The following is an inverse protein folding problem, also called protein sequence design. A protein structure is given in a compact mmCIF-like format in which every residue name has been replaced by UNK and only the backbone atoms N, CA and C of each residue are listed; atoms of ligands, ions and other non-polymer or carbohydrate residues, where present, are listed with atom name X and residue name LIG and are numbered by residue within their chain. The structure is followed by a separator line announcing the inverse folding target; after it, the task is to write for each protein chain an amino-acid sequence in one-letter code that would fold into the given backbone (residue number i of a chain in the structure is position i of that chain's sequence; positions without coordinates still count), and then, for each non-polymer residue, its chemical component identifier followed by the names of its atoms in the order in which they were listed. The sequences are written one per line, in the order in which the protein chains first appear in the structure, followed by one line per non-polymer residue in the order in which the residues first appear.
data_IF_663648899103
#
_entry.id   IF_663648899103
#
_cell.length_a   1.000
_cell.length_b   1.000
_cell.length_c   1.000
_cell.angle_alpha   90.00
_cell.angle_beta   90.00
_cell.angle_gamma   90.00
#
_symmetry.space_group_name_H-M   'P 1'
#
loop_
_entity.id
_entity.type
_entity.pdbx_description
1 polymer ?
#
# COMPACT_ATOMS: atom_id res chain seq x y z
N UNK A 1 7.12 22.08 16.93
CA UNK A 1 7.96 21.07 18.44
C UNK A 1 8.44 19.47 17.19
N UNK A 2 9.50 19.30 17.09
CA UNK A 2 9.96 17.67 16.72
C UNK A 2 8.85 16.34 17.09
N UNK A 3 8.27 15.53 16.72
CA UNK A 3 7.64 14.67 18.00
C UNK A 3 9.08 13.46 18.13
N UNK A 4 9.22 13.49 19.10
CA UNK A 4 10.35 12.97 19.74
C UNK A 4 10.13 11.24 19.54
N UNK A 5 11.29 10.76 19.64
CA UNK A 5 11.46 8.93 19.74
C UNK A 5 11.06 8.62 21.00
N UNK A 6 10.11 7.20 21.06
CA UNK A 6 10.32 6.68 22.33
C UNK A 6 11.07 6.67 23.12
N UNK A 7 11.11 6.51 24.47
CA UNK A 7 12.29 6.03 25.22
C UNK A 7 11.82 5.47 26.67
N UNK A 8 13.16 4.26 26.91
CA UNK A 8 13.07 3.48 27.73
C UNK A 8 12.85 4.17 29.11
N UNK A 9 12.07 3.98 30.27
CA UNK A 9 11.83 3.98 31.92
C UNK A 9 11.49 5.65 31.57
N UNK A 10 10.78 6.15 30.80
CA UNK A 10 10.83 7.52 31.01
C UNK A 10 9.04 7.81 31.21
N UNK A 11 8.84 8.90 32.05
CA UNK A 11 7.68 9.43 32.76
C UNK A 11 6.71 10.24 31.14
N UNK A 12 5.59 9.94 31.23
CA UNK A 12 4.88 10.71 30.12
C UNK A 12 3.12 11.05 30.50
N UNK A 13 2.86 12.13 30.42
CA UNK A 13 1.36 12.51 30.44
C UNK A 13 0.87 12.02 29.45
N UNK A 14 -0.67 12.41 29.90
CA UNK A 14 -2.01 12.33 28.64
C UNK A 14 -1.81 13.99 27.27
N UNK A 15 -1.93 13.21 26.47
CA UNK A 15 -1.45 13.79 25.71
C UNK A 15 -0.36 13.76 24.88
N UNK A 16 0.85 13.42 25.52
CA UNK A 16 2.21 13.29 25.00
C UNK A 16 2.35 12.41 23.54
N UNK A 17 3.10 12.87 22.34
CA UNK A 17 3.12 12.17 21.72
C UNK A 17 4.60 11.54 21.34
N UNK A 18 4.52 10.75 20.72
CA UNK A 18 5.90 9.73 20.58
C UNK A 18 5.85 9.08 19.19
N UNK A 19 7.01 8.72 18.73
CA UNK A 19 7.23 7.63 17.58
C UNK A 19 8.16 6.62 17.44
N UNK A 20 8.06 5.71 17.29
CA UNK A 20 8.94 4.44 16.80
C UNK A 20 10.21 4.60 16.64
N UNK A 21 10.91 4.14 17.52
CA UNK A 21 12.58 4.28 17.12
C UNK A 21 12.99 3.75 16.06
N UNK A 22 12.80 2.77 15.73
CA UNK A 22 12.23 1.87 14.55
C UNK A 22 11.03 2.04 13.59
N UNK A 23 11.72 2.68 12.55
CA UNK A 23 9.66 2.98 11.67
C UNK A 23 9.60 1.71 11.26
N UNK A 24 8.04 1.40 11.51
CA UNK A 24 7.78 0.29 11.03
C UNK A 24 6.94 0.57 10.03
N UNK A 25 7.17 1.24 9.38
CA UNK A 25 6.63 1.44 7.83
C UNK A 25 4.60 1.77 7.72
N UNK A 26 4.01 2.11 8.74
CA UNK A 26 2.99 2.62 9.07
C UNK A 26 2.59 3.93 9.31
N UNK A 27 3.81 4.72 9.24
CA UNK A 27 3.16 6.23 9.41
C UNK A 27 2.09 6.35 10.51
N UNK A 28 2.70 6.07 11.76
CA UNK A 28 1.74 6.02 13.00
C UNK A 28 2.64 6.92 13.94
N UNK A 29 2.08 7.57 14.84
CA UNK A 29 2.27 8.54 15.86
C UNK A 29 1.65 7.70 17.35
N UNK A 30 2.31 7.86 18.32
CA UNK A 30 1.52 7.11 19.21
C UNK A 30 1.37 8.03 20.54
N UNK A 31 -0.43 8.63 20.67
CA UNK A 31 -0.49 9.10 22.06
C UNK A 31 -0.43 8.98 22.93
N UNK A 32 -0.03 9.48 24.17
CA UNK A 32 -0.55 8.80 25.49
C UNK A 32 -1.66 9.24 25.86
N UNK A 33 -2.32 8.30 26.26
CA UNK A 33 -3.98 8.29 26.76
C UNK A 33 -3.86 8.08 28.42
N UNK A 34 -3.12 7.16 28.77
CA UNK A 34 -2.77 6.99 30.39
C UNK A 34 -1.38 7.63 30.77
N UNK A 35 -1.25 8.55 31.36
CA UNK A 35 -0.03 8.94 32.41
C UNK A 35 0.50 7.73 32.73
N UNK A 36 1.98 7.91 32.77
CA UNK A 36 2.68 6.60 33.68
C UNK A 36 3.86 6.69 33.12
N UNK A 37 4.93 5.38 33.11
CA UNK A 37 6.29 5.54 32.61
C UNK A 37 6.13 4.11 31.84
N UNK A 38 7.25 4.30 30.66
CA UNK A 38 7.65 2.78 29.68
C UNK A 38 8.53 2.32 30.29
N UNK A 39 8.17 0.81 29.51
CA UNK A 39 8.75 -0.05 29.79
C UNK A 39 10.41 0.19 30.01
N UNK A 40 11.07 -1.04 30.17
CA UNK A 40 12.60 -1.06 29.83
C UNK A 40 12.68 -1.18 28.05
N UNK A 41 12.22 -1.83 27.81
CA UNK A 41 12.33 -2.21 26.24
C UNK A 41 10.78 -1.66 25.12
N UNK A 42 11.43 -1.17 24.14
CA UNK A 42 10.36 -0.44 23.19
C UNK A 42 8.92 -1.93 22.72
N UNK A 43 8.14 -1.63 22.69
CA UNK A 43 7.13 -2.26 22.36
C UNK A 43 6.82 -2.92 21.28
N UNK A 44 5.90 -3.88 20.51
CA UNK A 44 5.43 -4.02 19.22
C UNK A 44 4.44 -3.35 19.22
N UNK A 45 4.17 -1.83 18.37
CA UNK A 45 3.38 -1.10 18.18
C UNK A 45 2.43 -0.97 16.73
N UNK A 46 1.46 -1.39 17.57
CA UNK A 46 0.27 -1.23 16.59
C UNK A 46 0.32 -0.62 15.31
N UNK A 47 -0.49 -1.47 14.34
CA UNK A 47 -0.28 -0.93 12.65
C UNK A 47 -1.84 -0.64 12.63
N UNK A 48 -2.58 -0.39 13.62
CA UNK A 48 -3.70 0.17 12.95
C UNK A 48 -4.00 1.50 13.86
N UNK A 49 -4.61 2.45 13.09
CA UNK A 49 -4.95 3.81 13.42
C UNK A 49 -6.01 3.38 14.65
N UNK A 50 -6.10 3.94 16.03
CA UNK A 50 -6.90 3.97 17.13
C UNK A 50 -6.73 2.51 17.75
N UNK A 51 -5.70 1.77 17.56
CA UNK A 51 -5.36 0.74 18.42
C UNK A 51 -4.79 1.04 19.48
N UNK A 52 -4.76 0.44 20.84
CA UNK A 52 -3.89 0.80 21.76
C UNK A 52 -3.23 -0.17 22.41
N UNK A 53 -1.96 0.42 22.91
CA UNK A 53 -0.87 -0.06 23.48
C UNK A 53 -0.89 -0.10 25.00
N UNK A 54 -0.78 -1.04 25.98
CA UNK A 54 0.25 -0.61 27.09
C UNK A 54 1.41 -0.95 26.99
N UNK A 55 2.34 0.03 27.89
CA UNK A 55 3.80 0.02 27.69
C UNK A 55 4.28 0.75 29.02
N UNK A 56 4.68 -0.43 30.28
CA UNK A 56 4.92 0.04 31.34
C UNK A 56 3.40 0.58 31.90
N UNK A 57 3.17 1.20 32.60
CA UNK A 57 2.49 1.98 32.97
C UNK A 57 1.52 2.83 32.29
N UNK A 58 2.03 3.53 30.98
CA UNK A 58 1.29 4.07 30.08
C UNK A 58 0.54 3.63 29.21
N UNK A 59 -0.48 4.02 28.34
CA UNK A 59 -1.40 3.52 27.53
C UNK A 59 -1.12 4.50 26.54
N UNK A 60 -0.63 3.69 24.69
CA UNK A 60 -0.71 4.51 23.91
C UNK A 60 -1.98 4.17 23.12
N UNK A 61 -2.32 5.52 22.23
CA UNK A 61 -3.33 5.18 21.56
C UNK A 61 -2.53 5.38 19.68
N UNK A 62 -2.90 5.01 18.87
CA UNK A 62 -1.97 4.84 17.57
C UNK A 62 -3.03 6.19 17.16
N UNK A 63 -2.45 6.85 16.68
CA UNK A 63 -2.77 8.15 15.61
C UNK A 63 -1.82 8.43 14.65
N UNK A 64 -2.59 8.93 13.20
CA UNK A 64 -1.92 8.98 11.85
C UNK A 64 -1.55 10.83 12.04
N UNK A 65 0.00 10.23 11.48
CA UNK A 65 0.42 11.67 11.64
C UNK A 65 0.48 12.62 10.77
N UNK A 66 -0.21 11.90 9.43
CA UNK A 66 -0.29 12.84 8.71
C UNK A 66 -2.06 13.97 8.56
N UNK A 67 -3.19 13.39 8.83
CA UNK A 67 -3.97 13.49 9.52
C UNK A 67 -4.24 14.11 10.63
N UNK A 68 -3.49 14.26 11.84
CA UNK A 68 -2.95 14.86 13.06
C UNK A 68 -2.64 16.54 12.21
N UNK A 69 -1.65 16.57 11.24
CA UNK A 69 -1.38 17.78 11.06
C UNK A 69 -2.22 18.64 9.82
N UNK A 70 -2.70 18.11 9.26
CA UNK A 70 -4.06 18.04 8.54
C UNK A 70 -5.20 19.39 9.48
N UNK A 71 -5.12 18.51 10.29
CA UNK A 71 -5.83 19.25 11.83
C UNK A 71 -5.73 20.83 11.99
N UNK A 72 -4.49 20.85 11.81
CA UNK A 72 -3.84 22.17 12.12
C UNK A 72 -4.22 23.22 11.32
N UNK A 73 -4.61 24.59 12.17
CA UNK A 73 -4.82 25.83 11.67
C UNK A 73 -4.33 26.20 10.18
N UNK A 74 -2.90 25.76 9.80
CA UNK A 74 -1.92 26.34 8.95
C UNK A 74 -1.41 24.78 9.01
N UNK A 75 -1.98 23.43 7.73
CA UNK A 75 -1.59 22.49 7.42
C UNK A 75 -0.14 22.67 6.46
N UNK A 76 0.43 21.83 6.81
CA UNK A 76 1.83 22.05 5.45
C UNK A 76 1.25 21.45 4.52
N UNK A 77 1.85 21.74 3.36
CA UNK A 77 1.49 21.37 2.21
C UNK A 77 1.34 20.31 1.54
N UNK A 78 0.58 19.64 0.49
CA UNK A 78 0.75 18.29 0.70
C UNK A 78 0.92 18.31 -0.60
N UNK A 79 2.14 17.30 -0.74
CA UNK A 79 3.11 16.53 -1.90
C UNK A 79 2.82 15.52 -2.46
N UNK A 80 2.55 15.36 -3.83
CA UNK A 80 2.19 14.09 -4.14
C UNK A 80 3.28 13.88 -5.38
N UNK A 81 3.98 12.47 -5.19
CA UNK A 81 4.36 11.80 -5.72
C UNK A 81 3.85 10.49 -6.35
N UNK A 82 4.79 10.92 -7.72
CA UNK A 82 4.27 9.22 -8.30
C UNK A 82 5.60 8.24 -8.49
N UNK A 83 5.27 6.70 -8.47
CA UNK A 83 6.39 6.09 -8.81
C UNK A 83 5.62 4.89 -10.27
N UNK A 84 6.27 5.31 -11.39
CA UNK A 84 5.87 4.20 -12.56
C UNK A 84 6.59 2.77 -12.05
N UNK A 85 6.39 2.13 -12.09
CA UNK A 85 7.40 0.50 -11.97
C UNK A 85 6.75 -0.43 -12.92
N UNK A 86 8.29 -0.65 -13.42
CA UNK A 86 7.62 -1.82 -14.75
C UNK A 86 7.90 -2.84 -14.21
N UNK A 87 7.44 -4.04 -14.88
CA UNK A 87 7.44 -5.49 -14.95
C UNK A 87 8.39 -5.99 -15.92
N UNK A 88 9.47 -6.78 -15.43
CA UNK A 88 10.22 -7.11 -16.32
C UNK A 88 10.07 -8.41 -17.55
N UNK A 89 9.12 -8.86 -16.67
CA UNK A 89 8.15 -9.87 -18.19
C UNK A 89 7.13 -8.98 -18.97
N UNK A 90 6.78 -7.99 -18.66
CA UNK A 90 6.20 -7.12 -19.88
C UNK A 90 6.49 -5.85 -20.71
N UNK A 91 7.77 -5.52 -19.85
CA UNK A 91 8.24 -4.63 -20.46
C UNK A 91 9.55 -4.77 -20.82
N UNK A 92 10.13 -5.56 -20.21
CA UNK A 92 11.40 -6.13 -20.33
C UNK A 92 12.52 -5.76 -19.44
N UNK A 93 12.20 -4.77 -18.38
CA UNK A 93 12.77 -4.06 -17.24
C UNK A 93 11.88 -3.86 -15.94
N UNK A 94 12.50 -4.20 -14.49
CA UNK A 94 12.13 -3.75 -13.37
C UNK A 94 12.51 -2.29 -13.00
N UNK A 95 12.51 -1.47 -13.64
CA UNK A 95 12.91 -0.43 -13.30
C UNK A 95 11.70 0.82 -12.87
N UNK A 96 12.22 1.32 -11.55
CA UNK A 96 10.83 2.34 -10.86
C UNK A 96 11.26 3.68 -11.27
N UNK A 97 10.18 4.77 -12.03
CA UNK A 97 11.00 5.87 -12.56
C UNK A 97 9.81 6.67 -11.43
N UNK A 98 10.79 7.76 -10.75
CA UNK A 98 9.69 8.36 -9.72
C UNK A 98 9.67 9.52 -10.27
N UNK A 99 8.65 10.95 -10.50
CA UNK A 99 8.35 12.21 -10.81
C UNK A 99 7.21 12.73 -9.34
N UNK A 100 7.36 13.86 -9.14
CA UNK A 100 6.25 14.83 -8.33
C UNK A 100 5.71 15.62 -9.53
N UNK A 101 4.86 16.63 -9.72
CA UNK A 101 4.05 17.47 -10.42
C UNK A 101 4.64 18.57 -9.48
N UNK A 102 4.51 18.68 -7.98
CA UNK A 102 4.29 19.88 -7.24
C UNK A 102 5.58 21.04 -7.96
N UNK A 103 5.22 22.15 -8.03
CA UNK A 103 6.40 23.49 -7.99
C UNK A 103 7.09 23.30 -6.72
N UNK A 104 8.61 22.46 -6.63
CA UNK A 104 9.30 22.32 -5.54
C UNK A 104 10.73 23.66 -5.49
N UNK A 105 10.67 24.65 -5.19
CA UNK A 105 11.87 25.84 -5.16
C UNK A 105 12.70 25.80 -3.87
N UNK A 106 13.91 25.59 -4.50
CA UNK A 106 14.93 26.35 -3.49
C UNK A 106 15.12 27.52 -2.93
N UNK A 107 15.59 28.12 -2.54
CA UNK A 107 15.48 29.72 -1.98
C UNK A 107 16.29 30.46 -2.93
N UNK A 108 16.79 30.19 -4.28
CA UNK A 108 17.04 30.87 -5.38
C UNK A 108 16.40 30.59 -6.70
N UNK A 109 15.30 30.54 -5.85
CA UNK A 109 13.54 29.96 -6.73
C UNK A 109 14.35 28.73 -8.05
N UNK A 110 14.71 28.32 -7.88
CA UNK A 110 14.69 27.45 -9.20
C UNK A 110 14.10 26.21 -8.72
N UNK A 111 14.01 25.37 -9.84
CA UNK A 111 13.10 24.32 -9.64
C UNK A 111 13.93 22.85 -9.26
N UNK A 112 13.41 22.09 -8.07
CA UNK A 112 14.13 21.09 -7.69
C UNK A 112 13.41 20.36 -7.59
N UNK A 113 13.95 18.97 -7.67
CA UNK A 113 13.28 17.64 -6.94
C UNK A 113 13.54 17.22 -5.98
N UNK A 114 12.54 16.44 -5.69
CA UNK A 114 12.05 16.11 -3.89
C UNK A 114 13.04 14.31 -3.90
N UNK A 115 13.09 14.55 -2.90
CA UNK A 115 13.52 13.67 -1.84
C UNK A 115 12.81 13.05 -0.77
N UNK A 116 12.27 11.43 -0.50
CA UNK A 116 11.35 11.32 0.12
C UNK A 116 11.64 9.58 0.16
N UNK A 117 12.10 9.63 1.57
CA UNK A 117 12.10 7.72 2.38
C UNK A 117 13.59 7.69 1.47
N UNK A 118 14.85 8.41 1.33
CA UNK A 118 15.99 8.63 0.23
C UNK A 118 15.29 8.27 -1.15
N UNK A 119 14.68 8.26 -1.97
CA UNK A 119 14.17 8.68 -3.08
C UNK A 119 14.15 10.01 -3.88
N UNK A 120 14.47 9.67 -4.86
CA UNK A 120 14.77 11.21 -5.77
C UNK A 120 13.78 11.07 -6.48
N UNK A 121 12.18 12.11 -6.72
CA UNK A 121 11.52 12.18 -7.28
C UNK A 121 12.24 13.20 -8.39
N UNK A 122 12.29 13.04 -9.97
CA UNK A 122 12.30 14.09 -10.59
C UNK A 122 11.04 15.07 -10.56
N UNK A 123 11.23 16.58 -11.26
CA UNK A 123 10.19 17.53 -11.10
C UNK A 123 10.10 16.94 -13.02
N UNK A 124 8.39 16.33 -13.14
CA UNK A 124 7.92 16.23 -14.54
C UNK A 124 6.29 16.43 -14.15
N UNK A 125 6.16 17.64 -15.20
CA UNK A 125 4.57 17.91 -15.30
C UNK A 125 3.65 16.58 -15.43
N UNK A 126 3.03 16.56 -14.29
CA UNK A 126 1.67 15.33 -13.98
C UNK A 126 0.78 15.84 -13.83
N UNK A 127 -0.27 15.76 -14.62
CA UNK A 127 -1.37 15.92 -14.42
C UNK A 127 -2.78 14.68 -13.82
N UNK A 128 -2.89 14.04 -13.10
CA UNK A 128 -3.78 13.50 -11.87
C UNK A 128 -5.35 13.16 -11.73
N UNK A 129 -6.31 12.90 -12.68
CA UNK A 129 -7.66 13.04 -12.51
C UNK A 129 -8.37 11.94 -12.30
N UNK A 130 -9.52 11.97 -11.43
CA UNK A 130 -10.38 10.99 -11.56
C UNK A 130 -9.86 9.83 -10.65
N UNK A 131 -9.46 10.11 -9.63
CA UNK A 131 -8.81 9.32 -8.31
C UNK A 131 -9.88 9.14 -7.48
N UNK A 132 -11.24 9.77 -7.87
CA UNK A 132 -11.89 9.65 -6.55
C UNK A 132 -12.87 8.45 -6.19
N UNK A 133 -13.27 7.93 -4.86
CA UNK A 133 -14.05 7.11 -5.10
C UNK A 133 -15.23 7.12 -4.99
N UNK A 134 -16.12 6.80 -5.66
CA UNK A 134 -17.95 7.62 -5.61
C UNK A 134 -18.16 6.52 -4.27
N UNK A 135 -19.09 6.58 -3.45
CA UNK A 135 -20.53 6.09 -3.27
C UNK A 135 -20.99 4.99 -3.68
N UNK A 136 -21.17 4.92 -4.97
CA UNK A 136 -22.47 4.66 -6.41
C UNK A 136 -21.63 2.80 -6.09
N UNK A 137 -20.35 2.41 -5.58
CA UNK A 137 -19.62 1.08 -5.98
C UNK A 137 -18.74 0.88 -7.43
N UNK A 138 -19.00 1.97 -7.95
CA UNK A 138 -18.52 1.98 -9.22
C UNK A 138 -16.48 2.20 -8.77
N UNK A 139 -15.76 1.35 -9.61
CA UNK A 139 -14.13 1.86 -9.59
C UNK A 139 -14.27 2.77 -10.26
N UNK A 140 -13.41 3.71 -10.15
CA UNK A 140 -12.83 4.95 -10.51
C UNK A 140 -11.66 4.23 -11.85
N UNK A 141 -11.99 5.37 -12.72
CA UNK A 141 -11.23 4.81 -13.71
C UNK A 141 -10.08 6.29 -14.25
N UNK A 142 -8.75 5.87 -13.18
CA UNK A 142 -8.82 8.02 -13.38
C UNK A 142 -7.47 7.86 -14.45
N UNK A 143 -7.22 9.37 -14.90
CA UNK A 143 -6.40 9.40 -16.16
C UNK A 143 -4.84 9.84 -15.57
N UNK A 144 -3.80 9.26 -15.91
CA UNK A 144 -2.76 10.69 -15.82
C UNK A 144 -1.61 10.56 -17.22
N UNK A 145 -1.63 12.23 -16.98
CA UNK A 145 -1.35 12.64 -18.03
C UNK A 145 0.29 13.33 -17.61
N UNK A 146 1.20 12.77 -18.24
CA UNK A 146 2.69 13.10 -18.05
C UNK A 146 3.00 13.99 -19.28
N UNK A 147 3.75 14.59 -18.68
CA UNK A 147 4.71 16.01 -20.19
C UNK A 147 5.41 14.82 -20.70
N UNK A 148 5.50 14.98 -22.10
CA UNK A 148 6.68 14.99 -22.98
C UNK A 148 7.31 15.69 -23.60
N UNK A 149 7.52 16.99 -23.53
CA UNK A 149 8.46 17.66 -23.97
C UNK A 149 9.48 17.18 -24.09
N UNK A 150 10.54 16.48 -23.51
CA UNK A 150 11.22 16.55 -23.48
C UNK A 150 11.28 15.08 -24.21
N UNK A 151 10.43 14.38 -24.54
CA UNK A 151 10.62 13.12 -25.51
C UNK A 151 10.85 12.10 -24.36
N UNK A 152 11.64 12.24 -22.81
CA UNK A 152 11.38 11.04 -22.34
C UNK A 152 10.23 9.77 -22.36
N UNK A 153 9.29 10.41 -21.96
CA UNK A 153 8.15 9.38 -22.25
C UNK A 153 7.62 8.32 -23.93
N UNK A 154 8.36 9.08 -24.45
CA UNK A 154 8.74 8.49 -26.18
C UNK A 154 9.60 8.08 -25.89
N UNK A 155 10.83 7.86 -25.57
CA UNK A 155 11.95 7.13 -25.30
C UNK A 155 11.42 6.11 -24.89
N UNK A 156 11.09 5.99 -23.52
CA UNK A 156 10.41 4.74 -22.91
C UNK A 156 9.50 3.83 -23.60
N UNK A 157 8.21 4.42 -24.43
CA UNK A 157 7.57 3.98 -24.61
C UNK A 157 7.92 2.91 -26.09
N UNK A 158 8.97 3.56 -26.47
CA UNK A 158 9.73 2.93 -27.44
C UNK A 158 10.49 1.87 -27.25
N UNK A 159 11.35 1.79 -26.13
CA UNK A 159 11.75 0.92 -25.05
C UNK A 159 11.16 -0.38 -25.14
N UNK A 160 9.98 0.15 -24.16
CA UNK A 160 8.76 -1.08 -24.14
C UNK A 160 8.41 -2.05 -25.10
N UNK A 161 8.07 -1.39 -26.03
CA UNK A 161 7.81 -2.14 -27.86
C UNK A 161 8.61 -2.62 -27.79
N UNK A 162 9.79 -2.60 -28.13
CA UNK A 162 11.09 -3.24 -28.60
C UNK A 162 10.60 -4.21 -28.00
N UNK A 163 10.66 -4.73 -26.44
CA UNK A 163 10.66 -6.28 -26.25
C UNK A 163 9.31 -6.37 -26.27
N UNK A 164 7.95 -5.61 -25.65
CA UNK A 164 6.67 -6.24 -26.49
C UNK A 164 5.76 -5.29 -27.02
N UNK A 165 5.46 -5.37 -28.44
CA UNK A 165 5.24 -4.94 -29.46
C UNK A 165 4.18 -4.64 -29.24
N UNK A 166 3.87 -3.34 -29.18
CA UNK A 166 2.30 -2.63 -28.75
C UNK A 166 1.50 -2.87 -27.12
N UNK A 167 2.55 -2.67 -26.49
CA UNK A 167 2.43 -2.98 -25.00
C UNK A 167 2.00 -1.75 -24.17
N UNK A 168 2.38 -0.76 -24.82
CA UNK A 168 2.93 0.75 -24.45
C UNK A 168 2.38 0.79 -22.75
N UNK A 169 3.61 0.50 -22.13
CA UNK A 169 3.02 0.41 -20.60
C UNK A 169 2.01 -0.42 -20.21
N UNK A 170 1.22 -1.21 -20.84
CA UNK A 170 0.06 -1.82 -20.32
C UNK A 170 0.42 -2.48 -19.56
N UNK A 171 -0.23 -2.92 -18.24
CA UNK A 171 -0.02 -3.78 -17.03
C UNK A 171 1.35 -2.75 -16.25
N UNK A 172 1.79 -1.62 -16.53
CA UNK A 172 2.89 -0.82 -15.57
C UNK A 172 1.85 -0.04 -14.20
N UNK A 173 2.76 -0.66 -13.07
CA UNK A 173 2.03 -0.30 -11.74
C UNK A 173 2.39 1.57 -11.89
N UNK A 174 1.64 1.97 -11.27
CA UNK A 174 1.72 3.18 -10.89
C UNK A 174 1.42 3.57 -9.51
N UNK A 175 1.96 3.80 -8.76
CA UNK A 175 1.99 4.42 -7.59
C UNK A 175 1.72 6.16 -7.38
N UNK A 176 0.64 5.94 -6.78
CA UNK A 176 0.70 7.63 -6.05
C UNK A 176 0.54 7.64 -4.62
N UNK A 177 1.59 8.28 -4.24
CA UNK A 177 2.28 8.68 -2.70
C UNK A 177 1.72 10.02 -2.44
N UNK A 178 1.13 10.07 -1.46
CA UNK A 178 0.67 11.59 -1.15
C UNK A 178 1.33 12.04 0.80
N UNK A 179 2.06 12.95 0.57
CA UNK A 179 3.07 13.15 1.68
C UNK A 179 2.83 14.66 1.85
N UNK A 180 2.91 15.41 3.58
CA UNK A 180 3.08 16.44 3.30
C UNK A 180 4.65 17.07 3.38
N UNK A 181 5.07 18.31 3.10
CA UNK A 181 6.30 19.20 2.57
C UNK A 181 7.26 19.06 4.48
N UNK A 182 6.51 18.83 5.08
CA UNK A 182 7.00 18.93 6.51
C UNK A 182 7.33 17.47 6.77
N UNK A 183 7.18 16.22 6.32
CA UNK A 183 8.07 14.90 6.74
C UNK A 183 8.98 14.47 5.27
N UNK A 184 8.91 15.66 4.47
CA UNK A 184 10.52 15.55 3.29
C UNK A 184 11.58 15.10 4.12
N UNK A 185 12.49 14.26 3.70
CA UNK A 185 13.46 14.03 3.72
C UNK A 185 14.83 15.66 4.30
N UNK A 186 15.63 15.56 4.72
CA UNK A 186 15.93 17.27 5.36
C UNK A 186 17.17 17.26 4.01
N UNK A 187 17.46 16.66 3.00
CA UNK A 187 18.15 17.42 1.96
C UNK A 187 16.79 18.14 0.95
N UNK A 188 15.45 18.12 1.30
CA UNK A 188 15.08 19.13 0.61
C UNK A 188 14.78 20.36 0.74
N UNK A 189 15.43 20.87 2.14
CA UNK A 189 15.94 22.09 2.73
C UNK A 189 17.27 22.06 3.34
N UNK A 190 18.11 22.54 2.02
CA UNK A 190 18.79 22.96 2.17
C UNK A 190 19.31 24.60 2.25
N UNK A 191 19.85 25.31 3.43
CA UNK A 191 19.72 26.64 3.26
C UNK A 191 21.23 27.42 3.11
N UNK A 192 22.18 27.92 2.29
CA UNK A 192 23.09 28.81 2.47
C UNK A 192 23.07 29.81 3.39
N UNK A 193 23.34 29.69 4.63
CA UNK A 193 23.74 31.11 5.27
C UNK A 193 25.09 31.90 4.21
N UNK A 194 24.27 33.10 4.09
CA UNK A 194 25.62 33.72 3.48
C UNK A 194 26.30 34.89 4.68
N UNK A 195 27.30 34.59 5.22
CA UNK A 195 28.32 35.21 6.08
C UNK A 195 28.10 37.12 5.68
N UNK A 196 27.69 37.68 6.83
CA UNK A 196 27.39 39.65 6.66
C UNK A 196 28.35 39.67 7.65
N UNK A 197 28.76 41.10 7.47
CA UNK A 197 29.23 41.76 8.45
C UNK A 197 27.94 42.65 9.28
N UNK A 198 28.64 43.21 10.60
CA UNK A 198 27.60 43.55 11.71
C UNK A 198 27.07 45.27 10.66
N UNK A 199 27.33 45.67 9.30
CA UNK A 199 26.81 46.70 8.60
C UNK A 199 25.96 45.93 7.38
N UNK A 200 25.70 44.73 7.66
CA UNK A 200 24.89 44.16 6.39
C UNK A 200 25.78 43.94 4.98
N UNK A 201 26.83 44.07 4.85
CA UNK A 201 28.30 43.63 3.79
C UNK A 201 28.34 42.33 3.70
N UNK A 202 28.39 41.32 2.80
CA UNK A 202 28.44 40.19 2.44
C UNK A 202 30.33 39.80 2.70
N UNK A 203 30.42 39.26 3.63
CA UNK A 203 32.15 38.62 3.39
C UNK A 203 32.48 37.84 2.56
N UNK A 204 33.25 38.15 1.62
CA UNK A 204 33.96 37.58 0.77
C UNK A 204 35.45 36.96 1.19
N UNK A 205 36.08 36.06 0.35
CA UNK A 205 37.46 35.85 0.54
C UNK A 205 38.44 36.48 -0.34
N UNK A 206 39.66 36.00 0.05
CA UNK A 206 40.57 37.00 -0.44
C UNK A 206 40.58 36.74 -2.33
N UNK A 207 40.14 35.86 -2.60
CA UNK A 207 39.91 35.62 -4.20
C UNK A 207 38.60 35.71 -4.64
N UNK A 208 37.35 36.75 -3.96
CA UNK A 208 36.22 37.32 -4.13
C UNK A 208 35.06 36.42 -3.43
N UNK A 209 35.42 34.95 -3.78
CA UNK A 209 34.17 34.33 -3.04
C UNK A 209 33.50 34.71 -2.00
N UNK A 210 31.91 34.25 -2.04
CA UNK A 210 31.18 34.55 -0.88
C UNK A 210 31.60 33.46 -0.02
N UNK A 211 31.56 33.60 1.46
CA UNK A 211 31.75 33.04 2.45
C UNK A 211 30.59 32.69 3.06
N UNK A 212 30.53 31.10 2.69
CA UNK A 212 28.85 30.53 2.87
C UNK A 212 28.82 29.11 3.53
N UNK A 213 28.18 29.27 4.49
CA UNK A 213 27.77 28.17 5.12
C UNK A 213 25.96 27.09 4.62
N UNK A 214 26.40 26.03 4.65
CA UNK A 214 25.41 24.93 4.19
C UNK A 214 24.86 24.47 5.44
N UNK A 215 23.65 25.21 5.51
CA UNK A 215 22.88 23.80 6.87
C UNK A 215 21.88 23.08 6.12
N UNK A 216 22.25 22.03 6.32
CA UNK A 216 20.69 21.10 6.32
C UNK A 216 20.21 20.62 6.92
N UNK A 217 18.75 20.63 6.97
CA UNK A 217 17.87 20.26 8.07
C UNK A 217 16.81 20.38 7.45
N UNK A 218 15.89 20.05 7.79
CA UNK A 218 14.36 20.02 7.96
C UNK A 218 13.65 20.96 8.97
N UNK A 219 13.64 22.53 8.99
CA UNK A 219 13.10 23.29 9.82
C UNK A 219 12.03 23.37 10.68
N UNK A 220 11.02 22.85 9.98
CA UNK A 220 9.48 22.64 10.14
C UNK A 220 9.08 21.40 11.06
N UNK A 221 9.87 20.39 10.53
CA UNK A 221 9.50 19.07 10.63
C UNK A 221 10.70 18.12 11.22
N UNK A 222 10.38 16.91 10.92
CA UNK A 222 10.79 15.41 11.61
C UNK A 222 10.76 14.63 10.05
N UNK A 223 12.04 14.48 9.65
CA UNK A 223 11.68 13.85 8.11
C UNK A 223 10.89 12.25 8.92
N UNK A 224 10.13 11.86 7.91
CA UNK A 224 9.67 10.57 8.75
C UNK A 224 8.83 9.90 7.23
N UNK A 225 9.45 8.73 7.07
CA UNK A 225 9.37 8.27 5.48
C UNK A 225 7.52 7.92 5.67
N UNK A 226 7.17 7.34 6.82
CA UNK A 226 6.09 6.69 6.98
C UNK A 226 4.72 7.75 7.09
N UNK A 227 5.25 9.09 6.90
CA UNK A 227 4.17 10.21 7.32
C UNK A 227 3.52 10.31 5.94
N UNK A 228 2.48 9.01 5.03
CA UNK A 228 1.84 9.43 4.30
C UNK A 228 0.62 9.07 4.08
N UNK A 229 -0.33 8.96 3.35
CA UNK A 229 -1.48 8.83 2.82
C UNK A 229 -1.42 7.33 2.25
N UNK A 230 -2.66 6.51 2.72
CA UNK A 230 -2.89 5.79 1.62
C UNK A 230 -2.09 5.16 0.88
N UNK A 231 -1.31 4.54 0.63
CA UNK A 231 -0.93 4.69 -1.09
C UNK A 231 -1.93 3.93 -1.63
N UNK A 232 -2.06 4.53 -3.23
CA UNK A 232 -3.01 4.51 -4.07
C UNK A 232 -1.92 3.69 -5.18
N UNK A 233 -2.55 2.02 -5.74
CA UNK A 233 -1.87 1.57 -6.38
C UNK A 233 -2.89 1.24 -7.83
N UNK A 234 -2.49 1.82 -8.94
CA UNK A 234 -3.11 1.57 -10.19
C UNK A 234 -2.10 0.90 -11.24
N UNK A 235 -2.48 0.68 -11.88
CA UNK A 235 -2.03 -0.73 -13.54
C UNK A 235 -2.41 0.63 -14.67
N UNK A 236 -1.82 0.29 -15.67
CA UNK A 236 -1.78 1.50 -16.71
C UNK A 236 -2.89 0.40 -17.58
N UNK A 237 -4.17 0.34 -18.17
CA UNK A 237 -4.93 -0.02 -18.85
C UNK A 237 -4.84 -0.09 -20.30
N UNK A 238 -4.30 1.12 -20.58
CA UNK A 238 -3.52 1.59 -22.11
C UNK A 238 -3.19 2.86 -22.41
N UNK A 239 -2.92 3.09 -23.23
CA UNK A 239 -2.32 4.97 -23.89
C UNK A 239 -3.48 4.94 -24.36
N UNK A 240 -4.32 6.31 -24.00
CA UNK A 240 -5.29 7.00 -24.45
C UNK A 240 -4.78 7.95 -25.22
N UNK A 241 -3.83 8.65 -25.36
CA UNK A 241 -3.38 9.53 -26.24
C UNK A 241 -1.62 9.64 -25.98
N UNK A 242 -0.98 10.04 -27.22
CA UNK A 242 0.56 10.63 -27.49
C UNK A 242 0.63 11.59 -28.26
N UNK A 243 0.58 12.75 -27.75
CA UNK A 243 1.41 13.82 -28.74
C UNK A 243 2.88 14.48 -28.49
N UNK A 244 3.19 15.58 -29.11
CA UNK A 244 4.77 15.56 -28.50
C UNK A 244 4.77 16.11 -26.91
N UNK A 245 3.53 17.00 -26.60
CA UNK A 245 3.75 17.30 -25.74
C UNK A 245 3.62 16.90 -24.28
N UNK A 246 2.17 15.67 -24.25
CA UNK A 246 1.79 14.77 -23.43
C UNK A 246 2.06 13.67 -24.08
N UNK A 247 1.78 12.78 -23.11
CA UNK A 247 1.15 11.25 -22.76
C UNK A 247 0.25 11.02 -21.69
N UNK A 248 -1.04 10.19 -22.65
CA UNK A 248 -2.22 10.30 -21.34
C UNK A 248 -2.23 8.74 -21.48
N UNK A 249 -2.06 8.22 -20.11
CA UNK A 249 -2.87 7.05 -19.50
C UNK A 249 -4.08 6.68 -19.49
N UNK A 250 -4.90 5.27 -19.59
CA UNK A 250 -6.07 5.11 -18.59
C UNK A 250 -5.45 4.05 -17.47
N UNK A 251 -5.83 4.49 -15.86
CA UNK A 251 -5.57 3.50 -15.28
C UNK A 251 -6.78 2.85 -14.82
N UNK A 252 -6.49 1.62 -14.22
CA UNK A 252 -7.09 0.65 -13.90
C UNK A 252 -6.91 0.10 -11.88
N UNK A 253 -7.63 -0.59 -11.61
CA UNK A 253 -7.45 -0.81 -10.26
C UNK A 253 -7.16 -2.58 -11.02
N UNK A 254 -6.76 -3.05 -10.53
CA UNK A 254 -5.66 -4.35 -10.31
C UNK A 254 -6.87 -5.51 -10.39
N UNK A 255 -7.86 -4.89 -10.08
CA UNK A 255 -9.37 -6.18 -10.26
C UNK A 255 -9.89 -5.33 -11.32
N UNK A 256 -10.02 -4.75 -12.00
CA UNK A 256 -10.48 -4.26 -13.46
C UNK A 256 -9.87 -4.58 -14.51
N UNK A 257 -8.28 -4.96 -14.61
CA UNK A 257 -7.46 -5.40 -15.73
C UNK A 257 -8.37 -6.90 -16.42
N UNK A 258 -8.04 -6.44 -17.65
CA UNK A 258 -8.36 -6.96 -18.82
C UNK A 258 -7.86 -9.07 -18.23
N UNK A 259 -8.85 -9.71 -18.07
CA UNK A 259 -8.93 -11.34 -17.97
C UNK A 259 -8.84 -11.38 -16.66
N UNK A 260 -9.18 -10.67 -15.12
CA UNK A 260 -8.86 -10.77 -13.98
C UNK A 260 -10.48 -11.12 -13.78
N UNK A 261 -11.01 -12.77 -13.58
CA UNK A 261 -12.15 -12.38 -12.69
C UNK A 261 -12.45 -12.99 -11.55
N UNK A 262 -13.53 -12.12 -11.02
CA UNK A 262 -13.95 -12.14 -9.54
C UNK A 262 -15.07 -12.36 -9.40
N UNK A 263 -15.20 -13.61 -8.69
CA UNK A 263 -14.59 -14.57 -7.72
C UNK A 263 -13.57 -15.51 -9.03
N UNK A 264 -12.64 -15.76 -8.56
CA UNK A 264 -11.97 -16.74 -8.99
C UNK A 264 -12.03 -18.07 -9.53
N UNK A 265 -14.07 -18.44 -8.77
CA UNK A 265 -14.76 -19.92 -8.95
C UNK A 265 -15.75 -19.64 -9.45
N UNK A 266 -15.99 -20.55 -10.35
CA UNK A 266 -17.52 -20.12 -10.86
C UNK A 266 -18.17 -20.33 -9.68
N UNK A 267 -19.08 -19.49 -9.87
CA UNK A 267 -20.58 -19.15 -8.95
C UNK A 267 -21.88 -20.49 -8.80
N UNK A 268 -21.78 -21.53 -8.32
CA UNK A 268 -22.42 -22.91 -8.53
C UNK A 268 -22.68 -22.97 -7.50
N UNK A 269 -24.42 -23.11 -7.77
CA UNK A 269 -25.39 -23.39 -6.28
C UNK A 269 -25.12 -24.63 -5.42
N UNK A 270 -25.20 -25.95 -6.21
CA UNK A 270 -25.21 -26.86 -5.62
C UNK A 270 -23.81 -27.76 -5.88
N UNK A 271 -22.89 -27.70 -6.33
CA UNK A 271 -21.55 -28.49 -6.41
C UNK A 271 -20.50 -27.91 -5.75
N UNK A 272 -20.16 -28.86 -5.08
CA UNK A 272 -18.82 -28.66 -4.73
C UNK A 272 -17.53 -28.54 -5.03
N UNK A 273 -16.94 -27.15 -5.24
CA UNK A 273 -15.59 -26.97 -6.40
C UNK A 273 -14.33 -27.51 -5.79
N UNK A 274 -14.08 -27.88 -4.64
CA UNK A 274 -12.72 -27.91 -3.59
C UNK A 274 -12.53 -29.73 -4.46
N UNK A 275 -11.53 -29.78 -4.74
CA UNK A 275 -11.09 -30.93 -4.86
C UNK A 275 -10.95 -32.33 -3.07
N UNK A 276 -11.61 -33.24 -3.54
CA UNK A 276 -11.88 -34.18 -2.62
C UNK A 276 -10.28 -34.69 -1.51
N UNK A 277 -10.39 -34.24 -0.32
CA UNK A 277 -9.09 -34.59 0.54
C UNK A 277 -7.93 -33.24 0.35
N UNK A 278 -8.36 -32.55 -0.73
CA UNK A 278 -7.48 -31.22 -0.85
C UNK A 278 -7.69 -30.29 0.86
N UNK A 279 -6.67 -29.58 0.75
CA UNK A 279 -6.37 -28.56 1.84
C UNK A 279 -8.19 -27.70 2.30
N UNK A 280 -8.82 -27.54 1.37
CA UNK A 280 -9.52 -26.79 1.33
C UNK A 280 -11.05 -27.76 1.55
N UNK A 281 -11.22 -29.03 1.23
CA UNK A 281 -11.94 -30.17 1.59
C UNK A 281 -12.05 -29.80 3.07
N UNK A 282 -10.51 -30.57 3.06
CA UNK A 282 -10.29 -30.68 4.93
C UNK A 282 -10.14 -32.48 5.36
N UNK A 283 -10.82 -32.82 4.46
CA UNK A 283 -11.46 -34.50 4.94
C UNK A 283 -10.46 -35.56 4.98
N UNK A 284 -10.39 -35.47 6.20
CA UNK A 284 -9.74 -37.05 6.70
C UNK A 284 -10.25 -38.15 7.04
N UNK A 285 -10.36 -39.30 6.01
CA UNK A 285 -11.13 -40.33 6.48
C UNK A 285 -10.06 -41.31 7.48
N UNK A 286 -8.77 -40.83 7.80
CA UNK A 286 -7.94 -41.40 8.93
C UNK A 286 -9.04 -40.92 10.15
N UNK A 287 -9.22 -39.76 10.23
CA UNK A 287 -9.11 -38.74 11.31
C UNK A 287 -10.42 -38.06 11.62
N UNK A 288 -11.39 -38.39 10.15
CA UNK A 288 -12.54 -37.48 10.17
C UNK A 288 -13.91 -38.43 11.10
N UNK A 289 -14.87 -38.10 11.51
CA UNK A 289 -16.28 -38.15 12.02
C UNK A 289 -16.44 -39.66 11.43
N UNK A 290 -17.11 -40.83 12.22
CA UNK A 290 -17.43 -42.07 11.43
C UNK A 290 -19.11 -41.93 11.27
N UNK A 291 -19.34 -42.61 9.94
CA UNK A 291 -20.89 -42.43 10.27
C UNK A 291 -21.59 -44.25 10.17
N UNK A 292 -21.77 -43.94 11.45
CA UNK A 292 -23.20 -45.65 11.56
C UNK A 292 -23.63 -46.17 9.96
N UNK A 293 -23.64 -47.27 9.49
CA UNK A 293 -24.83 -47.70 8.50
C UNK A 293 -24.74 -48.91 8.45
N UNK A 294 -26.04 -49.61 8.95
CA UNK A 294 -26.28 -51.09 9.08
C UNK A 294 -25.30 -51.15 9.84
N UNK A 295 -25.25 -50.82 11.45
CA UNK A 295 -24.83 -51.70 12.54
C UNK A 295 -22.63 -51.57 12.39
N UNK A 296 -22.45 -50.67 11.21
CA UNK A 296 -21.05 -51.07 11.00
C UNK A 296 -20.83 -49.12 10.29
N UNK A 297 -19.82 -49.08 11.38
CA UNK A 297 -18.77 -47.72 11.28
C UNK A 297 -18.06 -47.05 10.14
N UNK A 298 -18.29 -46.25 9.29
CA UNK A 298 -17.86 -46.20 8.39
C UNK A 298 -17.18 -44.73 8.08
N UNK A 299 -15.96 -44.77 7.38
CA UNK A 299 -15.39 -43.33 7.09
C UNK A 299 -14.86 -42.75 5.93
N UNK A 300 -15.29 -43.72 4.92
CA UNK A 300 -14.97 -43.95 3.86
C UNK A 300 -16.17 -44.26 2.58
N UNK A 301 -16.82 -43.35 2.01
CA UNK A 301 -18.23 -43.22 1.50
C UNK A 301 -17.97 -42.79 -0.28
N UNK A 302 -18.63 -43.69 -1.18
CA UNK A 302 -19.30 -43.90 -2.45
C UNK A 302 -19.37 -42.45 -2.81
N UNK A 303 -19.88 -42.01 -4.06
CA UNK A 303 -20.22 -41.13 -4.71
C UNK A 303 -22.25 -40.73 -3.62
N UNK A 304 -22.68 -42.02 -3.93
CA UNK A 304 -23.94 -42.02 -3.00
C UNK A 304 -23.71 -41.92 -1.88
N UNK A 305 -22.99 -41.79 -1.08
CA UNK A 305 -22.86 -41.76 0.17
C UNK A 305 -23.11 -43.09 1.19
N UNK A 306 -23.11 -44.06 0.56
CA UNK A 306 -23.00 -46.02 0.92
C UNK A 306 -21.43 -45.87 1.62
N UNK A 307 -21.41 -46.72 2.64
CA UNK A 307 -20.26 -46.54 3.06
C UNK A 307 -19.05 -47.78 2.52
N UNK A 308 -18.21 -47.60 2.44
CA UNK A 308 -17.20 -48.44 1.71
C UNK A 308 -16.02 -48.39 2.38
N UNK A 309 -15.36 -49.96 2.31
CA UNK A 309 -14.09 -50.10 2.61
C UNK A 309 -12.79 -50.03 2.23
N UNK A 310 -12.59 -49.90 0.92
CA UNK A 310 -11.38 -49.22 0.29
C UNK A 310 -11.42 -47.81 0.06
N UNK A 311 -9.90 -47.14 -0.38
CA UNK A 311 -9.72 -45.96 -0.42
C UNK A 311 -10.19 -45.72 -2.04
N UNK A 312 -10.03 -46.51 -3.22
CA UNK A 312 -10.69 -46.58 -4.59
C UNK A 312 -11.41 -46.28 -4.61
N UNK A 313 -12.72 -46.95 -3.30
CA UNK A 313 -14.24 -46.40 -3.77
C UNK A 313 -14.59 -45.32 -3.24
N UNK A 314 -13.85 -44.67 -2.35
CA UNK A 314 -14.01 -42.88 -1.54
C UNK A 314 -14.23 -42.07 -2.40
N UNK A 315 -15.38 -42.27 -2.98
CA UNK A 315 -15.60 -40.75 -3.91
C UNK A 315 -16.22 -39.72 -3.23
N UNK A 316 -16.50 -38.46 -3.41
CA UNK A 316 -17.22 -37.41 -2.98
C UNK A 316 -18.20 -36.85 -4.31
N UNK A 317 -19.12 -37.52 -3.99
CA UNK A 317 -20.64 -36.90 -5.02
C UNK A 317 -20.56 -35.27 -4.86
N UNK A 318 -19.80 -34.41 -4.30
CA UNK A 318 -19.91 -33.13 -4.41
C UNK A 318 -20.97 -32.22 -3.88
N UNK A 319 -21.96 -32.68 -3.64
CA UNK A 319 -23.42 -32.57 -2.74
C UNK A 319 -22.97 -32.10 -1.45
N UNK A 320 -23.81 -31.14 -0.72
CA UNK A 320 -24.44 -30.32 0.55
C UNK A 320 -24.29 -31.90 1.56
N UNK A 321 -24.99 -33.00 1.08
CA UNK A 321 -25.29 -34.40 1.98
C UNK A 321 -23.74 -35.71 1.63
N UNK A 322 -23.16 -35.27 0.84
CA UNK A 322 -21.81 -35.46 1.06
C UNK A 322 -21.12 -35.21 1.36
N UNK A 323 -21.10 -33.66 1.72
CA UNK A 323 -20.44 -33.46 2.91
C UNK A 323 -20.96 -33.52 4.21
N UNK A 324 -21.98 -33.47 4.84
CA UNK A 324 -23.04 -33.88 5.64
C UNK A 324 -22.40 -35.05 6.15
N UNK A 325 -22.22 -35.89 5.38
CA UNK A 325 -22.10 -37.71 5.41
C UNK A 325 -20.76 -37.30 5.91
N UNK A 326 -19.81 -37.02 5.39
CA UNK A 326 -18.49 -37.02 6.01
C UNK A 326 -17.92 -36.39 7.23
N UNK A 327 -18.73 -34.92 7.16
CA UNK A 327 -18.46 -33.95 8.49
C UNK A 327 -18.95 -34.15 9.35
N UNK A 328 -20.50 -34.52 9.75
CA UNK A 328 -21.58 -34.79 10.61
C UNK A 328 -22.60 -33.93 9.91
N UNK A 329 -23.68 -34.14 10.30
CA UNK A 329 -25.03 -33.10 10.13
C UNK A 329 -24.58 -32.11 10.63
N UNK A 330 -24.63 -32.00 11.37
CA UNK A 330 -24.68 -30.60 12.85
C UNK A 330 -23.25 -29.47 12.63
N UNK A 331 -22.18 -30.70 11.72
CA UNK A 331 -20.77 -29.68 11.81
C UNK A 331 -20.44 -28.61 10.97
N UNK A 332 -19.56 -28.13 10.76
CA UNK A 332 -19.43 -26.79 9.91
C UNK A 332 -18.64 -27.56 8.68
N UNK A 333 -19.58 -26.93 8.05
CA UNK A 333 -19.17 -27.86 6.53
C UNK A 333 -18.04 -27.07 5.55
N UNK A 334 -17.37 -27.49 5.20
CA UNK A 334 -16.04 -26.52 4.13
C UNK A 334 -16.41 -26.83 3.24
N UNK A 335 -17.91 -26.97 2.31
CA UNK A 335 -18.66 -26.92 1.09
C UNK A 335 -18.23 -25.78 -0.04
N UNK A 336 -17.75 -26.05 -0.77
CA UNK A 336 -17.46 -24.87 -1.93
C UNK A 336 -17.96 -24.49 -2.66
N UNK A 337 -19.16 -24.50 -2.85
CA UNK A 337 -20.54 -23.73 -3.33
C UNK A 337 -20.96 -22.43 -2.84
N UNK A 338 -21.74 -22.24 -3.57
CA UNK A 338 -23.10 -20.93 -3.36
C UNK A 338 -24.30 -21.45 -2.72
N UNK A 339 -24.84 -22.25 -1.91
CA UNK A 339 -25.95 -22.55 -1.75
C UNK A 339 -27.63 -21.13 -2.00
N UNK A 340 -26.66 -20.17 -1.73
CA UNK A 340 -27.67 -19.20 -1.90
C UNK A 340 -27.78 -18.19 -3.57
N UNK A 341 -26.76 -18.55 -4.27
CA UNK A 341 -27.00 -18.18 -5.33
C UNK A 341 -28.32 -18.88 -6.47
N UNK A 342 -28.68 -19.48 -6.20
CA UNK A 342 -30.44 -19.63 -6.45
C UNK A 342 -31.23 -19.20 -6.07
N UNK A 343 -31.06 -18.23 -4.61
CA UNK A 343 -32.71 -17.68 -3.68
C UNK A 343 -32.61 -16.33 -4.42
N UNK A 344 -32.15 -15.42 -4.86
CA UNK A 344 -32.55 -14.41 -5.97
C UNK A 344 -32.79 -14.64 -6.97
N UNK A 345 -34.37 -14.29 -7.51
CA UNK A 345 -34.84 -14.19 -8.35
C UNK A 345 -35.03 -12.89 -8.54
#
# INVERSE_FOLDING_TARGET
MAVEVWAANASFSVGDVRRATVSYGTGLWFRCTTAGTTGSSEPAWPTDVGSTLTDGTCVWTAISSVYDELLKLAPSAVIELFELRLDSSLHGSSEVYRWHAGMSRNDRNQDVNVVFNGNEYTRLPVKAEGFEYTSTGTLPRPTLTVSNLDSTMTVLLALVNATTAGNDLGGAEVRRIRTLKKYLDDINFRFENVAITQNGDTLITQDGDTFKSETVGNPSGVPDPNAQFPQERWFIDRKANESRDSVTFELASKFDLAGQKLPRRQVIANVCQWIYKSTECGYNPSTGPGKTIDGTNFRRFDVNNEGVTTDAEDVCGKRIASCKCRFGDNAQLPFGSFPGAGLTK
#
